data_IF_149951345915
#
_entry.id   IF_149951345915
#
_cell.length_a   1.000
_cell.length_b   1.000
_cell.length_c   1.000
_cell.angle_alpha   90.00
_cell.angle_beta   90.00
_cell.angle_gamma   90.00
#
_symmetry.space_group_name_H-M   'P 1'
#
loop_
_entity.id
_entity.type
_entity.pdbx_description
1 polymer ?
#
# COMPACT_ATOMS: atom_id res chain seq x y z
N UNK A 1 30.98 23.15 -24.02
CA UNK A 1 29.24 22.36 -24.67
C UNK A 1 28.58 21.39 -23.89
N UNK A 2 27.88 21.99 -23.42
CA UNK A 2 26.85 20.99 -22.42
C UNK A 2 26.03 20.23 -23.62
N UNK A 3 26.06 18.69 -23.83
CA UNK A 3 25.45 17.78 -24.35
C UNK A 3 24.38 17.45 -23.32
N UNK A 4 23.13 18.30 -24.08
CA UNK A 4 21.73 18.45 -23.37
C UNK A 4 21.68 16.17 -22.93
N UNK A 5 21.59 15.96 -21.65
CA UNK A 5 21.67 14.58 -21.41
C UNK A 5 20.04 14.42 -21.49
N UNK A 6 19.44 15.12 -21.73
CA UNK A 6 17.17 14.85 -21.91
C UNK A 6 17.63 13.42 -23.00
N UNK A 7 17.50 12.62 -23.12
CA UNK A 7 16.48 11.43 -23.35
C UNK A 7 15.25 12.13 -23.21
N UNK A 8 14.36 11.66 -23.98
CA UNK A 8 12.79 11.94 -24.88
C UNK A 8 12.43 11.62 -22.85
N UNK A 9 12.02 12.66 -22.28
CA UNK A 9 11.10 12.35 -21.17
C UNK A 9 9.67 12.33 -20.96
N UNK A 10 9.48 10.97 -21.08
CA UNK A 10 7.96 10.99 -20.85
C UNK A 10 7.11 11.61 -20.21
N UNK A 11 6.23 12.38 -20.38
CA UNK A 11 5.75 13.29 -19.87
C UNK A 11 4.79 12.52 -19.27
N UNK A 12 5.37 12.68 -17.85
CA UNK A 12 4.53 12.40 -16.69
C UNK A 12 2.98 13.08 -16.20
N UNK A 13 2.04 12.88 -16.35
CA UNK A 13 0.79 13.92 -15.78
C UNK A 13 0.79 13.60 -14.53
N UNK A 14 0.90 14.36 -13.56
CA UNK A 14 0.04 14.89 -12.51
C UNK A 14 -1.38 14.67 -11.78
N UNK A 15 -2.22 13.29 -11.45
CA UNK A 15 -3.20 13.22 -11.59
C UNK A 15 -3.27 13.85 -10.05
N UNK A 16 -4.50 14.17 -9.64
CA UNK A 16 -4.87 15.08 -8.10
C UNK A 16 -6.42 14.67 -8.04
N UNK A 17 -6.93 13.51 -7.66
CA UNK A 17 -7.70 13.52 -6.40
C UNK A 17 -8.41 11.71 -6.19
N UNK A 18 -8.01 10.62 -6.53
CA UNK A 18 -7.86 9.21 -6.09
C UNK A 18 -6.45 8.65 -5.22
N UNK A 19 -5.70 9.24 -5.12
CA UNK A 19 -4.43 8.65 -4.32
C UNK A 19 -4.62 8.40 -2.99
N UNK A 20 -3.70 7.44 -2.55
CA UNK A 20 -3.86 6.62 -1.71
C UNK A 20 -3.30 8.27 -0.55
N UNK A 21 -3.77 8.67 0.58
CA UNK A 21 -3.52 9.78 1.40
C UNK A 21 -2.06 9.05 2.05
N UNK A 22 -1.78 7.71 2.16
CA UNK A 22 -0.70 7.59 2.51
C UNK A 22 0.75 7.35 1.38
N UNK A 23 0.42 7.35 0.19
CA UNK A 23 1.16 7.92 -0.57
C UNK A 23 1.68 8.97 -0.79
N UNK A 24 1.01 9.90 -0.40
CA UNK A 24 1.31 11.56 -1.08
C UNK A 24 1.95 11.80 0.08
N UNK A 25 1.91 10.68 1.25
CA UNK A 25 2.39 11.87 2.75
C UNK A 25 3.89 10.53 2.44
N UNK A 26 3.84 9.54 2.50
CA UNK A 26 5.50 9.11 1.81
C UNK A 26 6.35 9.59 0.84
N UNK A 27 6.11 10.53 -0.27
CA UNK A 27 6.81 11.17 -0.74
C UNK A 27 7.02 12.55 -0.47
N UNK A 28 5.85 13.08 0.30
CA UNK A 28 6.29 14.11 0.66
C UNK A 28 7.47 14.32 1.42
N UNK A 29 7.35 13.10 2.54
CA UNK A 29 8.38 12.93 3.64
C UNK A 29 9.77 12.60 3.32
N UNK A 30 10.52 11.96 2.26
CA UNK A 30 11.29 11.92 1.29
C UNK A 30 11.40 13.41 0.52
N UNK A 31 10.21 14.13 0.46
CA UNK A 31 10.74 15.25 -0.43
C UNK A 31 10.64 15.45 -2.08
N UNK A 32 9.66 14.43 -2.38
CA UNK A 32 9.70 13.99 -3.54
C UNK A 32 8.14 14.02 -3.95
N UNK A 33 7.93 14.61 -5.29
CA UNK A 33 7.03 14.69 -6.05
C UNK A 33 6.01 13.12 -6.39
N UNK A 34 4.92 12.93 -6.76
CA UNK A 34 4.35 12.11 -6.92
C UNK A 34 5.07 11.19 -8.26
N UNK A 35 4.93 10.25 -8.77
CA UNK A 35 5.27 10.16 -10.34
C UNK A 35 4.34 8.54 -10.85
N UNK A 36 4.07 8.87 -11.49
CA UNK A 36 3.24 7.69 -12.58
C UNK A 36 3.87 7.12 -13.55
N UNK A 37 3.76 6.12 -13.82
CA UNK A 37 4.03 5.39 -15.32
C UNK A 37 2.75 5.59 -16.38
N UNK A 38 2.96 6.06 -17.44
CA UNK A 38 1.86 5.48 -18.39
C UNK A 38 1.17 3.91 -18.50
N UNK A 39 0.13 3.95 -18.29
CA UNK A 39 -0.41 2.60 -18.18
C UNK A 39 0.16 1.27 -19.54
N UNK A 40 0.73 0.05 -19.31
CA UNK A 40 1.26 -0.59 -20.21
C UNK A 40 2.78 -0.19 -20.47
N UNK A 41 3.16 0.42 -20.10
CA UNK A 41 4.43 1.23 -20.38
C UNK A 41 5.13 -0.14 -19.53
N UNK A 42 6.47 0.14 -20.35
CA UNK A 42 7.73 -1.00 -19.09
C UNK A 42 8.49 -0.26 -18.15
N UNK A 43 8.64 -0.97 -16.55
CA UNK A 43 9.03 -0.47 -15.82
C UNK A 43 11.04 0.42 -15.98
N UNK A 44 10.75 1.91 -15.96
CA UNK A 44 11.71 1.74 -16.53
C UNK A 44 13.47 1.87 -15.62
N UNK A 45 14.33 1.46 -16.02
CA UNK A 45 15.78 1.52 -15.09
C UNK A 45 16.55 3.03 -14.38
N UNK A 46 15.69 3.76 -14.35
CA UNK A 46 15.91 5.13 -13.62
C UNK A 46 14.53 6.14 -13.95
N UNK A 47 14.49 6.25 -12.94
CA UNK A 47 13.50 7.88 -13.16
C UNK A 47 13.40 9.41 -12.33
N UNK A 48 13.13 9.82 -12.79
CA UNK A 48 13.49 11.54 -12.62
C UNK A 48 12.16 11.90 -11.48
N UNK A 49 12.58 12.09 -10.50
CA UNK A 49 11.22 12.34 -9.40
C UNK A 49 11.39 14.09 -8.96
N UNK A 50 10.79 15.03 -9.42
CA UNK A 50 10.87 16.29 -8.97
C UNK A 50 11.18 16.54 -7.28
N UNK A 51 11.98 16.84 -7.12
CA UNK A 51 11.78 17.64 -5.48
C UNK A 51 11.86 18.22 -5.15
N UNK A 52 10.56 18.49 -3.65
CA UNK A 52 10.01 19.75 -3.36
C UNK A 52 10.89 19.96 -2.23
N UNK A 53 11.56 19.49 -1.36
CA UNK A 53 12.41 20.02 -0.94
C UNK A 53 13.90 19.31 -0.81
N UNK A 54 15.30 20.11 -0.99
CA UNK A 54 16.22 19.37 -0.69
C UNK A 54 16.66 19.30 0.44
N UNK A 55 16.33 17.80 0.89
CA UNK A 55 16.09 16.69 2.55
C UNK A 55 15.77 16.09 1.85
N UNK A 56 16.44 14.78 2.85
CA UNK A 56 15.86 13.59 2.68
C UNK A 56 15.42 12.60 1.76
N UNK A 57 16.20 13.26 0.56
CA UNK A 57 15.74 12.33 -1.02
C UNK A 57 16.21 11.07 -0.85
N UNK A 58 15.73 10.47 -1.75
CA UNK A 58 15.20 8.93 -1.65
C UNK A 58 16.35 8.69 -2.87
N UNK A 59 16.83 7.08 -2.25
CA UNK A 59 17.93 6.50 -3.18
C UNK A 59 17.65 5.82 -4.03
N UNK A 60 16.12 5.19 -3.89
CA UNK A 60 15.55 4.25 -4.80
C UNK A 60 13.88 4.61 -4.99
N UNK A 61 13.71 3.65 -6.28
CA UNK A 61 12.45 3.93 -5.92
C UNK A 61 12.04 2.48 -6.44
N UNK A 62 11.35 1.88 -5.66
CA UNK A 62 10.31 0.31 -5.93
C UNK A 62 9.38 0.64 -6.49
N UNK A 63 9.31 -0.11 -7.94
CA UNK A 63 8.12 -0.64 -8.67
C UNK A 63 7.27 -1.29 -8.40
N UNK A 64 6.40 -1.29 -7.69
CA UNK A 64 6.13 -2.41 -6.45
C UNK A 64 4.21 -3.13 -7.76
N UNK A 65 4.44 -4.45 -7.29
CA UNK A 65 3.46 -4.82 -8.08
C UNK A 65 2.87 -6.31 -7.89
N UNK A 66 1.35 -6.90 -7.99
CA UNK A 66 0.94 -7.82 -7.05
C UNK A 66 1.01 -8.73 -7.90
N UNK A 67 1.10 -8.91 -9.66
CA UNK A 67 1.00 -9.67 -10.54
C UNK A 67 1.79 -9.88 -11.02
N UNK A 68 1.72 -11.42 -12.07
CA UNK A 68 2.91 -11.77 -12.75
C UNK A 68 3.05 -10.74 -14.16
N UNK A 69 4.10 -10.63 -14.32
CA UNK A 69 4.72 -9.61 -15.21
C UNK A 69 3.98 -10.23 -16.70
N UNK A 70 3.73 -11.38 -17.10
CA UNK A 70 3.53 -11.92 -18.20
C UNK A 70 1.48 -11.61 -17.98
N UNK A 71 1.33 -11.35 -16.95
CA UNK A 71 -0.34 -11.33 -17.16
C UNK A 71 -0.70 -10.16 -17.10
N UNK A 72 0.38 -8.84 -17.34
CA UNK A 72 0.22 -7.19 -17.13
C UNK A 72 -0.83 -6.75 -18.49
N UNK A 73 -2.21 -6.56 -18.23
CA UNK A 73 -3.14 -5.99 -18.95
C UNK A 73 -2.20 -4.51 -20.05
N UNK A 74 -3.12 -4.61 -20.39
CA UNK A 74 -1.97 -3.13 -21.04
C UNK A 74 -2.97 -1.83 -19.85
N UNK A 75 -3.86 -2.23 -19.41
CA UNK A 75 -4.32 -0.73 -18.49
C UNK A 75 -3.61 -1.24 -17.07
N UNK A 76 -2.52 -2.16 -16.45
CA UNK A 76 -1.60 -2.23 -15.63
C UNK A 76 -0.51 -1.22 -15.30
N UNK A 77 -0.57 -0.87 -14.03
CA UNK A 77 0.16 0.21 -13.95
C UNK A 77 0.85 -0.34 -12.70
N UNK A 78 2.49 -0.50 -12.80
CA UNK A 78 3.32 -0.53 -11.04
C UNK A 78 2.77 0.68 -10.23
N UNK A 79 3.01 0.34 -8.65
CA UNK A 79 3.00 2.04 -7.98
C UNK A 79 4.76 2.05 -7.68
N UNK A 80 4.61 3.20 -7.98
CA UNK A 80 6.06 3.82 -8.17
C UNK A 80 6.21 3.94 -6.51
N UNK A 81 7.11 3.53 -5.40
CA UNK A 81 7.45 3.76 -4.55
C UNK A 81 8.80 4.38 -3.64
N UNK A 82 8.96 5.58 -3.41
CA UNK A 82 10.09 5.93 -3.49
C UNK A 82 10.73 5.34 -1.78
N UNK A 83 12.12 5.18 -1.56
CA UNK A 83 12.66 4.68 -0.57
C UNK A 83 14.16 5.30 -0.47
N UNK A 84 14.03 5.32 1.26
CA UNK A 84 15.79 5.21 2.05
C UNK A 84 16.04 3.74 1.96
N UNK A 85 17.69 3.58 1.27
CA UNK A 85 18.29 2.29 1.73
C UNK A 85 18.79 2.20 3.10
N UNK A 86 18.58 3.06 3.73
CA UNK A 86 19.70 3.25 5.10
C UNK A 86 18.22 2.72 5.80
N UNK A 87 17.19 3.92 5.86
CA UNK A 87 15.98 3.39 6.50
C UNK A 87 15.55 2.58 6.73
N UNK A 88 14.99 1.96 4.97
CA UNK A 88 14.73 0.47 5.10
C UNK A 88 15.36 -0.46 5.33
N UNK A 89 16.88 -0.50 5.30
CA UNK A 89 18.29 -1.51 6.06
C UNK A 89 17.89 -1.71 7.20
N UNK A 90 17.85 -0.46 8.32
CA UNK A 90 17.35 -0.64 9.51
C UNK A 90 16.15 -0.87 10.32
N UNK A 91 14.96 -0.48 9.62
CA UNK A 91 14.00 -0.91 10.10
C UNK A 91 13.07 -2.10 9.20
N UNK A 92 13.85 -2.54 8.24
CA UNK A 92 13.39 -3.94 8.19
C UNK A 92 14.48 -5.34 8.21
N UNK A 93 13.75 -6.50 7.50
CA UNK A 93 14.98 -7.54 8.02
C UNK A 93 14.98 -8.45 6.41
N UNK A 94 14.18 -8.02 5.88
CA UNK A 94 14.64 -8.51 4.20
C UNK A 94 15.52 -7.67 3.49
N UNK A 95 16.10 -7.77 2.55
CA UNK A 95 17.26 -6.89 1.49
C UNK A 95 16.08 -6.96 0.86
N UNK A 96 16.00 -6.26 0.06
CA UNK A 96 15.03 -6.09 -1.18
C UNK A 96 15.52 -4.98 -2.38
N UNK A 97 16.41 -3.76 -1.97
CA UNK A 97 17.44 -2.94 -1.98
C UNK A 97 18.98 -3.74 -2.49
N UNK A 98 19.18 -3.49 -3.87
CA UNK A 98 20.43 -3.66 -3.93
C UNK A 98 21.64 -3.05 -3.11
N UNK A 99 22.58 -3.42 -2.59
CA UNK A 99 23.79 -2.40 -1.95
C UNK A 99 24.24 -1.92 -2.97
N UNK A 100 24.38 -0.51 -2.85
CA UNK A 100 25.36 0.12 -4.10
C UNK A 100 26.66 0.24 -3.27
N UNK A 101 27.46 0.05 -4.60
CA UNK A 101 28.49 -0.21 -4.68
C UNK A 101 29.21 1.28 -3.20
N UNK A 102 30.70 0.64 -3.08
CA UNK A 102 31.60 1.03 -1.63
C UNK A 102 31.42 2.64 -2.85
N UNK A 103 30.73 4.14 -1.92
CA UNK A 103 31.70 5.56 -3.06
C UNK A 103 30.80 6.15 -3.81
N UNK A 104 29.47 4.84 -3.71
CA UNK A 104 28.55 5.98 -4.70
C UNK A 104 27.72 6.83 -4.03
N UNK A 105 28.14 8.17 -4.69
CA UNK A 105 27.59 9.12 -4.11
C UNK A 105 25.88 9.14 -4.35
N UNK A 106 24.96 9.59 -3.28
CA UNK A 106 23.70 9.65 -2.68
C UNK A 106 23.41 10.37 -4.40
N UNK A 107 21.92 10.56 -4.56
CA UNK A 107 21.38 11.15 -5.53
C UNK A 107 21.74 12.72 -5.28
N UNK A 108 21.66 13.58 -6.50
CA UNK A 108 22.25 14.69 -6.17
C UNK A 108 20.57 15.19 -7.08
N UNK A 109 20.35 16.42 -6.13
CA UNK A 109 19.22 17.47 -7.30
C UNK A 109 19.93 17.88 -8.36
N UNK A 110 19.28 18.45 -9.74
CA UNK A 110 19.98 19.14 -10.52
C UNK A 110 18.23 19.99 -11.37
N UNK A 111 18.85 21.21 -11.13
CA UNK A 111 18.10 22.07 -11.99
C UNK A 111 17.69 21.83 -13.21
N UNK A 112 16.13 21.86 -13.86
CA UNK A 112 16.40 21.97 -14.97
C UNK A 112 15.31 23.12 -15.69
N UNK A 113 16.11 23.78 -15.89
CA UNK A 113 15.84 25.39 -16.57
C UNK A 113 14.29 25.40 -17.14
N UNK A 114 14.09 24.32 -18.25
CA UNK A 114 12.87 24.70 -19.09
C UNK A 114 12.18 24.40 -18.15
N UNK A 115 11.83 23.89 -16.97
CA UNK A 115 10.40 23.23 -16.21
C UNK A 115 10.96 24.48 -14.57
N UNK A 116 12.12 25.36 -14.75
CA UNK A 116 11.73 26.11 -13.30
C UNK A 116 11.93 25.28 -12.06
N UNK A 117 12.36 23.92 -12.18
CA UNK A 117 12.12 22.93 -11.04
C UNK A 117 13.33 22.06 -10.52
N UNK A 118 13.73 21.60 -9.80
CA UNK A 118 14.71 20.92 -9.20
C UNK A 118 14.36 18.86 -9.53
N UNK A 119 14.97 18.30 -9.77
CA UNK A 119 14.72 17.10 -9.86
C UNK A 119 15.98 16.16 -10.45
N UNK A 120 15.61 14.56 -9.77
CA UNK A 120 16.34 13.72 -9.09
C UNK A 120 16.47 12.47 -9.59
N UNK A 121 17.28 12.13 -10.29
CA UNK A 121 17.14 11.05 -11.13
C UNK A 121 17.63 9.62 -9.77
N UNK A 122 16.48 8.61 -9.60
CA UNK A 122 16.63 7.66 -8.73
C UNK A 122 16.66 6.38 -9.63
N UNK A 123 17.33 4.95 -9.14
CA UNK A 123 17.16 4.02 -9.76
C UNK A 123 15.91 3.07 -9.23
N UNK A 124 15.53 2.52 -10.23
CA UNK A 124 13.70 2.17 -9.78
C UNK A 124 14.11 0.71 -9.88
N UNK A 125 13.81 -0.31 -8.93
CA UNK A 125 13.75 -1.50 -8.69
C UNK A 125 12.43 -2.72 -8.50
N UNK A 126 12.29 -3.26 -9.84
CA UNK A 126 11.30 -3.98 -9.94
C UNK A 126 10.90 -4.76 -8.71
N UNK A 127 9.77 -4.96 -7.92
CA UNK A 127 9.33 -5.55 -7.18
C UNK A 127 7.97 -6.10 -6.78
N UNK A 128 8.30 -7.47 -7.07
CA UNK A 128 6.91 -8.49 -6.50
C UNK A 128 6.60 -9.08 -5.32
N UNK A 129 5.32 -8.61 -4.79
CA UNK A 129 4.73 -8.34 -3.35
C UNK A 129 3.38 -9.01 -3.69
N UNK A 130 2.69 -9.74 -2.51
CA UNK A 130 1.84 -10.05 -2.11
C UNK A 130 0.34 -9.21 -2.52
N UNK A 131 1.01 -7.58 -2.19
CA UNK A 131 -0.90 -6.65 -2.45
C UNK A 131 0.03 -5.38 -2.36
N UNK A 132 0.42 -5.04 -3.57
CA UNK A 132 0.78 -4.01 -4.13
C UNK A 132 0.07 -1.96 -3.26
N UNK A 133 -1.03 -2.41 -3.66
CA UNK A 133 -1.74 -0.89 -2.54
C UNK A 133 -1.62 -0.74 -1.04
N UNK A 134 -1.27 -2.02 -0.32
CA UNK A 134 -0.67 -1.95 1.12
C UNK A 134 0.97 -1.04 1.04
N UNK A 135 1.97 -1.48 0.45
CA UNK A 135 3.14 -0.84 -0.08
C UNK A 135 3.04 0.55 0.71
N UNK A 136 2.06 1.23 0.50
CA UNK A 136 2.96 2.74 1.13
C UNK A 136 2.01 2.75 2.59
N UNK A 137 1.40 2.35 2.94
CA UNK A 137 1.02 1.81 4.16
C UNK A 137 1.49 1.46 5.26
N UNK A 138 2.57 0.24 4.42
CA UNK A 138 3.44 -0.61 5.01
C UNK A 138 4.88 0.32 5.72
N UNK A 139 5.04 1.20 4.02
CA UNK A 139 6.38 2.08 4.35
C UNK A 139 6.34 3.25 5.15
N UNK A 140 5.00 3.78 4.98
CA UNK A 140 4.89 4.85 6.16
C UNK A 140 4.99 4.85 7.59
N UNK A 141 4.40 3.28 8.14
CA UNK A 141 4.52 3.11 9.34
C UNK A 141 5.73 2.23 9.60
N UNK A 142 6.41 1.62 8.79
CA UNK A 142 7.54 0.47 8.99
C UNK A 142 9.11 1.22 8.74
N UNK A 143 8.87 2.39 8.00
CA UNK A 143 9.97 2.77 8.15
C UNK A 143 10.46 4.31 9.04
N UNK A 144 8.59 4.49 9.85
CA UNK A 144 8.90 5.29 11.35
C UNK A 144 8.45 6.57 10.60
N UNK A 145 8.17 6.92 9.70
CA UNK A 145 7.39 8.05 9.21
C UNK A 145 6.02 8.69 9.98
N UNK A 146 5.31 7.72 10.20
CA UNK A 146 4.15 7.94 10.75
C UNK A 146 4.18 7.31 12.08
N UNK A 147 3.67 7.52 13.16
CA UNK A 147 3.63 6.57 14.43
C UNK A 147 2.44 6.52 15.46
N UNK A 148 1.35 7.26 14.44
CA UNK A 148 -0.07 7.41 15.46
C UNK A 148 -0.76 6.45 15.42
N UNK A 149 -1.31 5.40 15.97
CA UNK A 149 -1.96 4.39 16.08
C UNK A 149 -3.48 4.56 15.28
N UNK A 150 -3.94 5.64 16.09
CA UNK A 150 -5.37 5.87 15.24
C UNK A 150 -5.38 6.71 13.87
N UNK A 151 -4.29 6.98 13.22
CA UNK A 151 -4.34 6.73 11.45
C UNK A 151 -4.46 5.49 10.98
N UNK A 152 -3.23 4.64 11.56
CA UNK A 152 -3.13 2.95 11.12
C UNK A 152 -5.09 2.74 11.16
N UNK A 153 -5.37 2.69 12.46
CA UNK A 153 -6.77 2.18 12.95
C UNK A 153 -7.94 2.45 11.75
N UNK A 154 -7.50 3.97 11.58
CA UNK A 154 -8.64 4.16 10.89
C UNK A 154 -8.84 3.88 9.31
N UNK A 155 -7.48 3.07 8.64
CA UNK A 155 -7.23 2.49 7.65
C UNK A 155 -7.38 1.17 7.64
N UNK A 156 -7.19 0.62 8.27
CA UNK A 156 -7.62 -0.72 8.70
C UNK A 156 -8.96 -1.62 9.21
N UNK A 157 -9.65 -0.56 9.60
CA UNK A 157 -10.98 -1.01 10.41
C UNK A 157 -12.22 0.11 10.06
N UNK A 158 -13.29 -0.17 10.16
CA UNK A 158 -14.40 0.67 9.88
C UNK A 158 -14.89 1.70 11.05
N UNK A 159 -15.16 3.11 10.83
CA UNK A 159 -15.14 3.96 11.77
C UNK A 159 -15.72 3.22 13.33
N UNK A 160 -16.78 2.80 12.89
CA UNK A 160 -17.77 2.08 14.04
C UNK A 160 -16.82 0.92 14.93
N UNK A 161 -15.99 0.20 14.59
CA UNK A 161 -15.45 -0.72 14.93
C UNK A 161 -14.35 -0.01 15.84
N UNK A 162 -13.15 1.39 15.21
CA UNK A 162 -12.32 1.87 15.98
C UNK A 162 -12.69 2.19 17.52
N UNK A 163 -13.60 1.89 17.88
CA UNK A 163 -14.04 2.44 19.03
C UNK A 163 -14.34 1.07 20.43
N UNK A 164 -14.17 0.08 19.67
CA UNK A 164 -14.02 -1.33 20.49
C UNK A 164 -12.51 -1.76 20.73
N UNK A 165 -11.57 -1.09 19.86
CA UNK A 165 -10.06 -1.16 19.75
C UNK A 165 -9.30 -1.28 21.45
N UNK A 166 -8.91 -2.49 21.65
CA UNK A 166 -8.26 -3.74 21.01
C UNK A 166 -8.56 -4.68 21.10
N UNK A 167 -10.41 -4.75 21.98
CA UNK A 167 -11.12 -6.01 21.96
C UNK A 167 -11.16 -6.70 21.13
N UNK A 168 -10.63 -7.89 20.32
CA UNK A 168 -10.73 -8.23 18.83
C UNK A 168 -11.92 -9.03 18.65
N UNK A 169 -12.79 -9.86 19.63
CA UNK A 169 -13.76 -10.12 19.76
C UNK A 169 -15.34 -8.54 19.71
N UNK A 170 -15.13 -8.33 20.18
CA UNK A 170 -16.35 -6.90 20.04
C UNK A 170 -15.80 -6.69 18.68
N UNK A 171 -14.59 -6.26 18.85
CA UNK A 171 -14.28 -5.33 17.21
C UNK A 171 -14.66 -6.37 16.05
N UNK A 172 -14.56 -7.64 16.11
CA UNK A 172 -15.55 -8.82 15.35
C UNK A 172 -16.96 -8.91 14.94
N UNK A 173 -17.51 -8.82 15.94
CA UNK A 173 -18.90 -8.32 16.34
C UNK A 173 -19.31 -7.33 15.34
N UNK A 174 -19.09 -6.50 15.76
CA UNK A 174 -19.39 -5.04 15.55
C UNK A 174 -19.17 -5.14 13.95
N UNK A 175 -17.84 -5.76 13.45
CA UNK A 175 -17.78 -5.52 11.86
C UNK A 175 -19.16 -6.49 11.40
N UNK A 176 -18.76 -7.81 11.92
CA UNK A 176 -20.16 -8.20 11.44
C UNK A 176 -21.43 -8.06 11.13
N UNK A 177 -21.93 -7.19 12.23
CA UNK A 177 -23.36 -6.76 12.35
C UNK A 177 -23.37 -5.39 11.22
N UNK A 178 -22.34 -4.63 11.41
CA UNK A 178 -22.50 -3.06 10.53
C UNK A 178 -21.94 -3.15 9.62
N UNK A 179 -20.78 -3.74 8.80
CA UNK A 179 -20.76 -3.65 7.58
C UNK A 179 -21.38 -4.51 6.19
N UNK A 180 -21.59 -3.61 5.06
CA UNK A 180 -22.05 -4.78 3.83
C UNK A 180 -21.06 -5.93 3.87
N UNK A 181 -21.81 -6.35 2.78
CA UNK A 181 -20.97 -7.77 2.71
C UNK A 181 -19.35 -7.47 1.76
N UNK A 182 -19.55 -5.85 0.69
CA UNK A 182 -18.52 -5.43 -0.10
C UNK A 182 -17.26 -4.59 1.05
N UNK A 183 -17.72 -4.32 1.97
CA UNK A 183 -16.45 -3.48 2.60
C UNK A 183 -16.28 -4.53 3.61
N UNK A 184 -16.79 -5.67 4.28
CA UNK A 184 -16.19 -6.52 5.24
C UNK A 184 -14.80 -7.02 4.29
N UNK A 185 -15.90 -7.54 2.80
CA UNK A 185 -14.82 -8.40 1.45
C UNK A 185 -13.14 -7.39 1.06
N UNK A 186 -13.56 -6.37 1.12
CA UNK A 186 -12.87 -5.08 0.97
C UNK A 186 -11.61 -4.77 2.07
N UNK A 187 -11.90 -4.68 3.33
CA UNK A 187 -11.41 -4.63 4.64
C UNK A 187 -10.39 -6.36 5.14
N UNK A 188 -11.22 -7.16 4.59
CA UNK A 188 -10.44 -8.88 4.56
C UNK A 188 -9.18 -9.07 3.37
N UNK A 189 -9.81 -8.37 2.05
CA UNK A 189 -8.31 -7.52 1.09
C UNK A 189 -6.62 -7.71 1.36
N UNK A 190 -7.77 -5.89 1.51
CA UNK A 190 -6.82 -5.36 2.43
C UNK A 190 -5.57 -5.91 3.84
N UNK A 191 -6.48 -6.11 4.94
CA UNK A 191 -5.84 -6.40 5.89
C UNK A 191 -5.02 -8.13 5.32
N UNK A 192 -5.60 -8.65 4.64
CA UNK A 192 -4.68 -9.77 4.26
C UNK A 192 -3.39 -9.31 3.50
N UNK A 193 -4.14 -8.50 2.57
CA UNK A 193 -2.58 -8.43 2.03
C UNK A 193 -1.68 -8.02 2.63
N UNK A 194 -1.70 -6.35 3.44
CA UNK A 194 -0.74 -5.64 3.97
C UNK A 194 -0.32 -6.78 5.34
N UNK A 195 -0.89 -7.89 5.79
CA UNK A 195 -0.25 -8.59 6.41
C UNK A 195 0.82 -9.75 5.97
N UNK A 196 0.13 -9.86 4.52
CA UNK A 196 1.14 -11.01 3.62
C UNK A 196 2.25 -10.39 3.85
N UNK A 197 2.42 -8.66 3.20
CA UNK A 197 3.47 -8.00 2.98
C UNK A 197 4.17 -7.79 4.22
N UNK A 198 4.01 -7.66 5.22
CA UNK A 198 4.57 -7.76 6.72
C UNK A 198 4.94 -8.73 6.92
N UNK A 199 4.80 -10.40 6.55
CA UNK A 199 5.41 -11.12 6.62
C UNK A 199 6.76 -11.54 5.74
N UNK A 200 6.21 -10.96 3.87
CA UNK A 200 7.40 -11.10 3.49
C UNK A 200 8.83 -10.24 3.91
N UNK A 201 8.36 -9.14 3.93
CA UNK A 201 9.33 -7.64 4.06
C UNK A 201 9.98 -8.08 4.99
N UNK A 202 9.17 -7.92 6.40
CA UNK A 202 9.36 -8.18 7.92
C UNK A 202 10.35 -6.78 8.76
N UNK A 203 9.01 -5.94 8.68
CA UNK A 203 9.37 -4.81 9.20
C UNK A 203 9.69 -4.91 10.83
N UNK A 204 10.40 -4.27 11.62
CA UNK A 204 11.00 -4.35 13.02
C UNK A 204 9.80 -3.64 13.93
N UNK A 205 9.25 -2.97 13.58
CA UNK A 205 8.32 -1.90 14.40
C UNK A 205 7.25 -2.94 15.29
N UNK A 206 7.63 -3.16 16.44
CA UNK A 206 6.35 -4.61 17.14
C UNK A 206 5.13 -3.62 17.28
N UNK A 207 5.11 -2.85 17.42
CA UNK A 207 3.86 -2.01 18.19
C UNK A 207 2.93 -2.28 16.63
N UNK A 208 3.03 -1.27 15.32
CA UNK A 208 2.65 -1.34 13.81
C UNK A 208 2.36 -2.77 13.74
N UNK A 209 3.09 -4.10 13.99
CA UNK A 209 2.76 -5.14 13.64
C UNK A 209 1.44 -5.71 14.46
N UNK A 210 1.65 -5.17 16.02
CA UNK A 210 0.16 -5.73 16.58
C UNK A 210 -0.99 -5.33 16.03
N UNK A 211 -1.06 -3.86 15.71
CA UNK A 211 -2.27 -3.24 15.55
C UNK A 211 -2.67 -3.79 14.45
N UNK A 212 -1.82 -4.41 13.26
CA UNK A 212 -2.46 -4.88 12.06
C UNK A 212 -2.99 -6.17 12.35
N UNK A 213 -1.65 -7.08 13.26
CA UNK A 213 -2.48 -8.37 13.32
C UNK A 213 -3.32 -8.93 13.93
N UNK A 214 -3.95 -7.28 15.19
CA UNK A 214 -5.31 -7.25 15.97
C UNK A 214 -6.38 -7.11 14.69
N UNK A 215 -6.07 -6.11 13.97
CA UNK A 215 -7.46 -5.65 12.93
C UNK A 215 -7.17 -7.03 12.04
N UNK A 216 -6.38 -7.91 11.45
CA UNK A 216 -6.58 -8.79 11.02
C UNK A 216 -7.12 -9.95 11.45
N UNK A 217 -6.96 -9.87 12.62
CA UNK A 217 -7.55 -11.31 13.44
C UNK A 217 -9.29 -11.08 13.40
N UNK A 218 -9.62 -9.48 14.28
CA UNK A 218 -10.86 -9.05 14.19
C UNK A 218 -11.70 -9.45 12.65
N UNK A 219 -11.04 -8.89 11.93
CA UNK A 219 -11.74 -9.09 10.07
C UNK A 219 -11.94 -10.42 9.88
N UNK A 220 -10.82 -11.47 10.26
CA UNK A 220 -11.16 -13.12 10.00
C UNK A 220 -12.35 -13.17 10.42
N UNK A 221 -12.24 -13.19 11.99
CA UNK A 221 -13.66 -13.25 12.72
C UNK A 221 -15.03 -12.87 12.48
N UNK A 222 -14.69 -11.71 11.68
CA UNK A 222 -16.08 -10.82 11.66
C UNK A 222 -16.96 -12.05 10.27
N UNK A 223 -15.81 -12.37 9.27
CA UNK A 223 -16.29 -13.45 8.18
C UNK A 223 -16.87 -14.69 8.98
N UNK A 224 -16.29 -15.19 9.84
CA UNK A 224 -16.68 -16.56 10.45
C UNK A 224 -17.83 -16.25 11.41
N UNK A 225 -18.12 -15.11 11.69
CA UNK A 225 -19.72 -15.47 12.34
C UNK A 225 -21.18 -14.79 11.18
N UNK A 226 -20.36 -13.95 10.23
CA UNK A 226 -21.08 -14.17 8.77
C UNK A 226 -21.59 -15.70 8.31
N UNK A 227 -20.39 -16.37 8.25
CA UNK A 227 -20.94 -17.84 7.45
C UNK A 227 -21.25 -18.02 8.62
N UNK A 228 -21.40 -18.70 9.53
CA UNK A 228 -21.89 -19.46 10.90
C UNK A 228 -23.56 -18.89 10.43
N UNK A 229 -23.85 -17.27 11.08
CA UNK A 229 -24.56 -17.24 11.11
C UNK A 229 -25.95 -17.25 9.33
N UNK A 230 -25.08 -17.76 8.44
CA UNK A 230 -26.25 -17.65 6.95
C UNK A 230 -26.15 -19.34 7.00
N UNK A 231 -25.29 -19.84 7.42
CA UNK A 231 -25.50 -21.41 7.71
C UNK A 231 -26.66 -22.09 8.55
N UNK A 232 -26.65 -21.26 9.74
CA UNK A 232 -28.19 -21.59 10.63
C UNK A 232 -29.50 -20.85 9.97
N UNK A 233 -29.32 -19.78 8.76
CA UNK A 233 -30.39 -19.73 8.18
C UNK A 233 -31.05 -20.38 7.57
N UNK A 234 -30.25 -20.99 6.46
CA UNK A 234 -30.16 -21.78 5.25
C UNK A 234 -30.81 -23.09 6.31
N UNK A 235 -30.31 -23.27 7.00
CA UNK A 235 -31.03 -24.69 8.05
C UNK A 235 -32.42 -24.86 8.31
N UNK A 236 -32.43 -23.42 9.03
CA UNK A 236 -33.90 -23.22 9.60
C UNK A 236 -34.83 -23.09 8.30
N UNK A 237 -34.75 -22.49 7.25
CA UNK A 237 -35.43 -22.60 5.97
C UNK A 237 -36.02 -23.61 5.64
N UNK A 238 -35.01 -24.73 5.69
CA UNK A 238 -35.19 -26.21 5.22
C UNK A 238 -36.28 -27.05 6.02
N UNK A 239 -36.09 -26.55 7.52
CA UNK A 239 -37.13 -27.51 8.36
C UNK A 239 -38.41 -26.54 8.06
N UNK A 240 -38.49 -25.36 7.95
CA UNK A 240 -40.09 -24.59 7.75
C UNK A 240 -40.25 -24.06 6.38
N UNK A 241 -40.81 -24.86 5.00
CA UNK A 241 -40.33 -24.83 4.12
C UNK A 241 -42.26 -23.41 3.96
N UNK A 242 -42.19 -22.74 2.79
CA UNK A 242 -43.22 -21.75 2.98
C UNK A 242 -44.30 -22.39 2.50
N UNK A 243 -45.06 -22.97 3.25
CA UNK A 243 -46.09 -23.37 2.97
C UNK A 243 -47.24 -22.49 1.48
N UNK A 244 -46.98 -23.10 0.29
CA UNK A 244 -47.51 -22.35 -1.10
C UNK A 244 -49.32 -22.45 -0.37
N UNK A 245 -49.63 -21.34 -0.79
CA UNK A 245 -50.92 -20.96 -0.42
C UNK A 245 -51.27 -21.13 -2.10
N UNK A 246 -51.52 -22.65 -2.21
CA UNK A 246 -52.10 -23.17 -3.76
C UNK A 246 -53.26 -22.19 -3.69
N UNK A 247 -53.22 -21.01 -4.82
CA UNK A 247 -54.67 -20.37 -4.86
C UNK A 247 -55.64 -21.31 -6.00
N UNK A 248 -56.81 -21.27 -5.41
CA UNK A 248 -57.97 -21.61 -6.38
C UNK A 248 -58.25 -20.63 -7.79
#
# INVERSE_FOLDING_TARGET
MSTSRLLPTTHFTMYQNDDPLEYVILCRKLNVAKVTLTPGSPIPSTIDMRVVKDAHIPSHVLAVFDIEQGDWGPTYQPTLVPVSADMYTRNFRTSIIPQSPPGTPYPVPYWVADLGQQYVTIPVIPTFVPHAASIPLLFLFGLGFERRSQFLCCRLLPTEVIEEFPAPQAMAQSMAERCSDEQLANHIKFNQGLWKNILLLGPRDTEFIEVVHTAWNATVEARRIRQRATMTRSASAELFPPMTTRGM
#
